data_IF_544752634765
#
_entry.id   IF_544752634765
#
_cell.length_a   1.000
_cell.length_b   1.000
_cell.length_c   1.000
_cell.angle_alpha   90.00
_cell.angle_beta   90.00
_cell.angle_gamma   90.00
#
_symmetry.space_group_name_H-M   'P 1'
#
loop_
_entity.id
_entity.type
_entity.pdbx_description
1 polymer ?
#
# COMPACT_ATOMS: atom_id res chain seq x y z
N UNK A 1 15.25 -47.79 -0.51
CA UNK A 1 14.56 -47.70 -1.50
C UNK A 1 13.32 -46.39 -0.35
N UNK A 2 13.23 -45.17 -0.65
CA UNK A 2 12.38 -44.53 -0.34
C UNK A 2 11.07 -44.52 -0.20
N UNK A 3 10.08 -44.95 0.41
CA UNK A 3 8.97 -44.57 -0.67
C UNK A 3 8.49 -43.24 -0.63
N UNK A 4 7.61 -43.52 -1.81
CA UNK A 4 7.25 -41.75 -2.30
C UNK A 4 6.50 -41.19 -1.51
N UNK A 5 6.41 -39.92 -1.20
CA UNK A 5 5.34 -39.88 0.19
C UNK A 5 4.21 -39.88 -0.06
N UNK A 6 3.47 -40.32 0.62
CA UNK A 6 1.83 -40.61 0.54
C UNK A 6 1.30 -39.80 0.01
N UNK A 7 0.43 -39.59 -0.71
CA UNK A 7 -0.05 -38.66 -1.37
C UNK A 7 -1.18 -37.82 -0.19
N UNK A 8 -0.68 -36.76 -0.24
CA UNK A 8 -1.69 -35.47 0.23
C UNK A 8 -3.01 -35.39 0.20
N UNK A 9 -3.80 -36.27 0.57
CA UNK A 9 -5.54 -36.18 0.72
C UNK A 9 -5.94 -34.67 0.62
N UNK A 10 -6.23 -34.09 -0.78
CA UNK A 10 -6.82 -32.98 -0.87
C UNK A 10 -8.04 -32.92 -0.14
N UNK A 11 -7.88 -31.74 0.57
CA UNK A 11 -9.76 -31.15 1.33
C UNK A 11 -10.35 -30.24 0.37
N UNK A 12 -11.88 -30.56 0.75
CA UNK A 12 -12.45 -29.77 0.11
C UNK A 12 -12.54 -28.23 1.03
N UNK A 13 -13.01 -27.50 0.11
CA UNK A 13 -13.15 -25.94 0.79
C UNK A 13 -14.39 -25.85 1.19
N UNK A 14 -14.90 -24.83 2.21
CA UNK A 14 -16.18 -24.53 1.53
C UNK A 14 -17.00 -23.55 0.56
N UNK A 15 -15.95 -23.34 -0.51
CA UNK A 15 -16.73 -22.79 -1.93
C UNK A 15 -16.96 -24.70 -2.93
N UNK A 16 -18.07 -25.06 -2.50
CA UNK A 16 -17.93 -26.33 -2.96
C UNK A 16 -19.45 -26.24 -3.85
N UNK A 17 -19.60 -25.96 -5.10
CA UNK A 17 -20.94 -26.02 -5.86
C UNK A 17 -21.72 -27.87 -5.96
N UNK A 18 -22.37 -28.29 -5.39
CA UNK A 18 -22.72 -29.08 -6.28
C UNK A 18 -22.93 -29.68 -7.63
N UNK A 19 -23.39 -28.89 -8.49
CA UNK A 19 -23.88 -28.90 -9.71
C UNK A 19 -22.88 -28.39 -10.62
N UNK A 20 -21.02 -27.93 -9.64
CA UNK A 20 -19.98 -27.77 -10.06
C UNK A 20 -19.13 -28.76 -11.31
N UNK A 21 -18.50 -28.06 -12.46
CA UNK A 21 -18.05 -29.22 -13.18
C UNK A 21 -16.50 -28.89 -13.40
N UNK A 22 -16.00 -28.23 -12.91
CA UNK A 22 -14.78 -28.00 -12.77
C UNK A 22 -14.00 -28.28 -11.34
N UNK A 23 -12.85 -28.67 -11.00
CA UNK A 23 -12.20 -28.91 -9.72
C UNK A 23 -10.94 -28.15 -9.83
N UNK A 24 -10.70 -27.12 -9.07
CA UNK A 24 -9.40 -26.17 -9.15
C UNK A 24 -8.83 -26.67 -7.55
N UNK A 25 -7.58 -27.42 -7.80
CA UNK A 25 -6.59 -28.17 -7.16
C UNK A 25 -5.68 -27.04 -6.55
N UNK A 26 -5.11 -26.63 -5.08
CA UNK A 26 -4.36 -25.57 -5.16
C UNK A 26 -3.62 -25.74 -3.78
N UNK A 27 -2.06 -26.12 -3.05
CA UNK A 27 -2.14 -26.20 -2.09
C UNK A 27 -2.62 -27.12 -0.80
N UNK A 28 -3.34 -28.57 -1.99
CA UNK A 28 -4.14 -29.44 -1.52
C UNK A 28 -5.31 -29.20 -0.72
N UNK A 29 -5.42 -28.02 -1.05
CA UNK A 29 -7.03 -27.19 -0.95
C UNK A 29 -8.06 -27.32 -2.35
N UNK A 30 -9.20 -28.36 -2.52
CA UNK A 30 -9.72 -28.35 -3.35
C UNK A 30 -11.28 -27.34 -3.53
N UNK A 31 -11.33 -26.41 -4.55
CA UNK A 31 -12.41 -25.84 -4.51
C UNK A 31 -13.11 -26.49 -6.41
N UNK A 32 -14.85 -26.80 -6.13
CA UNK A 32 -15.40 -27.00 -7.19
C UNK A 32 -16.34 -25.88 -7.18
N UNK A 33 -16.44 -25.72 -8.66
CA UNK A 33 -16.68 -24.72 -9.05
C UNK A 33 -17.31 -24.72 -10.81
N UNK A 34 -17.99 -23.53 -11.53
CA UNK A 34 -18.53 -23.53 -12.74
C UNK A 34 -17.85 -23.11 -13.62
N UNK A 35 -17.27 -24.10 -14.46
CA UNK A 35 -16.65 -23.23 -16.06
C UNK A 35 -16.54 -22.90 -16.49
N UNK A 36 -17.87 -22.52 -16.81
CA UNK A 36 -18.34 -21.30 -17.53
C UNK A 36 -18.43 -19.54 -16.93
N UNK A 37 -18.72 -19.74 -15.27
CA UNK A 37 -17.93 -18.34 -14.91
C UNK A 37 -16.87 -18.11 -14.76
N UNK A 38 -16.11 -19.11 -14.48
CA UNK A 38 -14.30 -18.61 -14.55
C UNK A 38 -14.21 -18.79 -16.19
N UNK A 39 -14.21 -18.90 -16.91
CA UNK A 39 -14.28 -18.79 -18.77
C UNK A 39 -14.68 -17.14 -18.81
N UNK A 40 -15.98 -16.74 -18.27
CA UNK A 40 -16.19 -15.41 -18.52
C UNK A 40 -15.91 -14.53 -18.03
N UNK A 41 -15.15 -14.59 -16.55
CA UNK A 41 -14.32 -13.62 -15.98
C UNK A 41 -12.76 -13.99 -15.93
N UNK A 42 -12.35 -14.57 -16.96
CA UNK A 42 -10.82 -14.61 -17.26
C UNK A 42 -10.85 -15.36 -18.61
N UNK A 43 -10.21 -14.37 -19.04
CA UNK A 43 -9.66 -15.35 -20.43
C UNK A 43 -8.57 -16.12 -20.52
N UNK A 44 -7.84 -16.47 -19.55
CA UNK A 44 -6.91 -17.50 -19.07
C UNK A 44 -7.52 -18.56 -18.90
N UNK A 45 -8.48 -18.82 -17.89
CA UNK A 45 -9.42 -19.60 -17.63
C UNK A 45 -10.56 -19.92 -19.09
N UNK A 46 -10.64 -19.48 -19.50
CA UNK A 46 -11.57 -19.56 -21.05
C UNK A 46 -10.52 -20.24 -22.01
N UNK A 47 -9.36 -19.49 -22.35
CA UNK A 47 -8.36 -20.39 -23.47
C UNK A 47 -8.14 -21.49 -22.40
N UNK A 48 -7.46 -21.78 -21.37
CA UNK A 48 -7.08 -23.22 -20.95
C UNK A 48 -8.10 -24.22 -21.05
N UNK A 49 -9.28 -23.67 -20.95
CA UNK A 49 -10.56 -24.47 -21.01
C UNK A 49 -11.15 -24.83 -22.82
N UNK A 50 -10.77 -24.07 -23.37
CA UNK A 50 -11.25 -24.31 -24.80
C UNK A 50 -10.08 -25.43 -25.80
N UNK A 51 -8.81 -25.45 -25.27
CA UNK A 51 -7.63 -26.32 -25.78
C UNK A 51 -8.30 -27.45 -25.81
N UNK A 52 -7.81 -28.58 -26.34
CA UNK A 52 -8.06 -29.75 -26.11
C UNK A 52 -7.57 -30.35 -25.13
N UNK A 53 -8.56 -31.23 -23.98
CA UNK A 53 -8.38 -31.70 -23.07
C UNK A 53 -7.39 -33.11 -23.47
N UNK A 54 -6.17 -34.06 -23.02
CA UNK A 54 -5.93 -35.14 -22.55
C UNK A 54 -7.34 -35.92 -22.77
N UNK A 55 -7.25 -37.27 -23.33
CA UNK A 55 -7.81 -38.28 -23.67
C UNK A 55 -8.39 -38.65 -22.16
N UNK A 56 -9.97 -38.60 -21.87
CA UNK A 56 -10.44 -39.11 -20.73
C UNK A 56 -9.28 -39.83 -19.76
N UNK A 57 -8.76 -41.08 -19.96
CA UNK A 57 -7.59 -42.00 -19.38
C UNK A 57 -6.58 -41.71 -19.02
N UNK A 58 -6.17 -40.38 -19.29
CA UNK A 58 -5.09 -39.36 -18.98
C UNK A 58 -4.94 -37.93 -18.15
N UNK A 59 -6.41 -37.73 -17.87
CA UNK A 59 -7.14 -36.55 -17.29
C UNK A 59 -7.72 -36.61 -15.96
N UNK A 60 -6.60 -36.36 -15.02
CA UNK A 60 -7.74 -36.76 -13.56
C UNK A 60 -8.52 -36.41 -13.19
N UNK A 61 -9.82 -36.71 -13.09
CA UNK A 61 -11.22 -36.28 -12.87
C UNK A 61 -11.31 -36.97 -11.68
N UNK A 62 -12.00 -35.97 -10.28
CA UNK A 62 -12.20 -36.53 -9.30
C UNK A 62 -13.95 -36.14 -9.28
N UNK A 63 -14.88 -37.39 -9.08
CA UNK A 63 -16.41 -36.91 -8.67
C UNK A 63 -17.10 -36.86 -10.87
N UNK A 64 -16.23 -37.28 -11.58
CA UNK A 64 -16.68 -37.20 -12.83
C UNK A 64 -16.11 -35.19 -13.86
N UNK A 65 -15.79 -34.22 -12.59
CA UNK A 65 -15.14 -33.33 -12.89
C UNK A 65 -13.76 -33.21 -12.90
N UNK A 66 -13.28 -32.62 -14.22
CA UNK A 66 -11.76 -31.75 -14.75
C UNK A 66 -11.08 -31.53 -13.54
N UNK A 67 -10.03 -31.96 -12.66
CA UNK A 67 -9.26 -31.24 -11.95
C UNK A 67 -8.05 -29.87 -12.63
N UNK A 68 -8.24 -28.99 -12.52
CA UNK A 68 -7.16 -27.95 -12.58
C UNK A 68 -6.27 -27.71 -11.70
N UNK A 69 -5.18 -27.96 -11.98
CA UNK A 69 -3.88 -27.70 -10.61
C UNK A 69 -3.69 -26.09 -10.98
N UNK A 70 -3.50 -25.45 -9.70
CA UNK A 70 -3.07 -23.89 -9.99
C UNK A 70 -1.79 -24.34 -8.85
N UNK A 71 -1.04 -22.87 -8.97
CA UNK A 71 0.26 -22.96 -8.58
C UNK A 71 0.40 -21.68 -7.62
N UNK A 72 -0.82 -21.09 -6.86
CA UNK A 72 -1.04 -19.97 -6.26
C UNK A 72 -1.34 -20.30 -5.06
N UNK A 73 -1.35 -19.62 -3.78
CA UNK A 73 -2.13 -19.48 -2.59
C UNK A 73 -3.40 -19.96 -2.74
N UNK A 74 -3.73 -21.39 -1.75
CA UNK A 74 -5.11 -21.74 -1.73
C UNK A 74 -5.90 -20.22 -1.38
N UNK A 75 -4.99 -19.44 -0.19
CA UNK A 75 -6.43 -18.41 0.45
C UNK A 75 -6.42 -17.07 -0.59
N UNK A 76 -5.48 -16.79 -1.34
CA UNK A 76 -5.61 -15.96 -2.51
C UNK A 76 -6.70 -16.68 -3.32
N UNK A 77 -6.51 -18.08 -4.36
CA UNK A 77 -7.28 -18.50 -5.22
C UNK A 77 -8.79 -18.56 -4.17
N UNK A 78 -9.04 -18.82 -2.86
CA UNK A 78 -10.26 -18.25 -2.64
C UNK A 78 -10.79 -17.10 -2.06
N UNK A 79 -9.97 -15.62 -2.25
CA UNK A 79 -10.42 -13.95 -2.51
C UNK A 79 -11.21 -13.94 -3.90
N UNK A 80 -9.83 -14.56 -5.11
CA UNK A 80 -10.97 -14.43 -5.94
C UNK A 80 -12.13 -15.33 -6.45
N UNK A 81 -11.41 -16.25 -5.90
CA UNK A 81 -14.12 -17.36 -6.10
C UNK A 81 -14.85 -16.78 -5.72
N UNK A 82 -14.15 -15.98 -4.21
CA UNK A 82 -15.51 -15.18 -3.21
C UNK A 82 -15.80 -14.20 -4.36
N UNK A 83 -15.60 -13.47 -4.84
CA UNK A 83 -15.42 -12.40 -5.47
C UNK A 83 -16.23 -12.37 -7.17
N UNK A 84 -15.73 -13.82 -7.78
CA UNK A 84 -16.47 -14.10 -8.43
C UNK A 84 -18.05 -14.85 -8.35
N UNK A 85 -18.22 -15.74 -7.83
CA UNK A 85 -18.91 -16.89 -7.48
C UNK A 85 -19.94 -16.40 -6.21
N UNK A 86 -19.42 -15.47 -4.90
CA UNK A 86 -20.23 -15.07 -4.15
C UNK A 86 -20.44 -13.57 -3.95
N UNK A 87 -20.01 -13.01 -5.04
CA UNK A 87 -20.11 -11.33 -5.09
C UNK A 87 -19.21 -10.71 -3.76
N UNK A 88 -18.55 -11.24 -3.25
CA UNK A 88 -17.85 -10.71 -2.02
C UNK A 88 -17.06 -9.43 -2.52
N UNK A 89 -16.96 -8.08 -1.78
CA UNK A 89 -16.09 -6.67 -1.85
C UNK A 89 -16.34 -6.30 -3.32
N UNK A 90 -17.44 -6.51 -4.35
CA UNK A 90 -17.27 -5.53 -5.16
C UNK A 90 -18.25 -4.51 -4.80
N UNK A 91 -18.46 -4.21 -3.91
CA UNK A 91 -19.03 -3.04 -3.97
C UNK A 91 -18.16 -1.81 -2.76
N UNK A 92 -17.80 -0.85 -3.45
CA UNK A 92 -17.20 0.42 -2.86
C UNK A 92 -17.21 0.79 -1.32
N UNK A 93 -18.18 0.70 -0.95
CA UNK A 93 -18.71 0.49 0.55
C UNK A 93 -18.13 -0.54 1.22
N UNK A 94 -17.92 -1.97 0.94
CA UNK A 94 -17.49 -2.97 1.45
C UNK A 94 -15.67 -2.42 1.85
N UNK A 95 -15.22 -2.66 3.08
CA UNK A 95 -13.83 -2.21 3.43
C UNK A 95 -13.62 -3.96 2.80
N UNK A 96 -12.21 -3.42 1.58
CA UNK A 96 -11.49 -4.63 1.21
C UNK A 96 -10.36 -4.39 1.92
N UNK A 97 -10.06 -5.83 2.60
CA UNK A 97 -8.51 -6.16 2.97
C UNK A 97 -7.65 -6.11 2.62
N UNK A 98 -6.50 -5.91 2.80
CA UNK A 98 -5.10 -5.86 2.14
C UNK A 98 -5.06 -7.08 1.23
N UNK A 99 -5.01 -8.16 2.20
CA UNK A 99 -4.98 -9.43 1.07
C UNK A 99 -5.48 -10.01 0.22
N UNK A 100 -7.04 -9.41 0.29
CA UNK A 100 -7.77 -9.59 -0.89
C UNK A 100 -7.66 -8.65 -1.83
N UNK A 101 -6.96 -7.20 -1.54
CA UNK A 101 -6.42 -6.77 -2.71
C UNK A 101 -5.56 -6.98 -3.25
N UNK A 102 -4.58 -7.19 -2.31
CA UNK A 102 -3.04 -7.39 -3.19
C UNK A 102 -3.41 -9.13 -3.64
N UNK A 103 -4.09 -9.52 -3.89
CA UNK A 103 -4.60 -11.14 -4.29
C UNK A 103 -5.53 -10.49 -5.98
N UNK A 104 -6.45 -9.51 -5.98
CA UNK A 104 -7.04 -8.78 -7.22
C UNK A 104 -5.99 -8.28 -7.73
N UNK A 105 -4.99 -7.57 -7.26
CA UNK A 105 -4.04 -7.19 -7.78
C UNK A 105 -3.02 -8.19 -8.59
N UNK A 106 -2.55 -9.32 -8.05
CA UNK A 106 -1.46 -10.02 -8.31
C UNK A 106 -2.56 -11.13 -9.39
N UNK A 107 -3.42 -11.78 -8.84
CA UNK A 107 -3.87 -13.07 -9.29
C UNK A 107 -4.68 -12.49 -10.50
N UNK A 108 -5.95 -11.44 -10.37
CA UNK A 108 -6.36 -10.69 -11.63
C UNK A 108 -5.84 -10.18 -12.81
N UNK A 109 -4.46 -9.80 -12.20
CA UNK A 109 -3.15 -9.61 -13.34
C UNK A 109 -3.10 -10.83 -14.07
N UNK A 110 -2.57 -11.90 -12.91
CA UNK A 110 -1.91 -13.40 -13.78
C UNK A 110 -3.16 -13.97 -14.77
N UNK A 111 -4.53 -14.27 -14.17
CA UNK A 111 -5.35 -14.63 -14.70
C UNK A 111 -6.71 -13.84 -15.98
N UNK A 112 -5.87 -12.93 -16.13
CA UNK A 112 -6.83 -11.56 -17.06
C UNK A 112 -8.04 -11.60 -16.56
N UNK A 113 -8.48 -11.69 -15.03
CA UNK A 113 -9.10 -11.16 -14.21
C UNK A 113 -9.69 -9.82 -14.20
N UNK A 114 -9.75 -8.66 -15.34
CA UNK A 114 -9.66 -7.60 -15.53
C UNK A 114 -10.37 -6.48 -14.43
N UNK A 115 -11.90 -6.88 -14.54
CA UNK A 115 -12.30 -6.02 -13.54
C UNK A 115 -12.13 -6.33 -11.96
N UNK A 116 -11.83 -7.41 -11.69
CA UNK A 116 -10.77 -7.21 -10.21
C UNK A 116 -9.43 -6.80 -10.13
N UNK A 117 -8.90 -6.83 -10.93
CA UNK A 117 -7.38 -5.62 -11.44
C UNK A 117 -8.16 -4.44 -11.27
N UNK A 118 -8.64 -4.01 -11.99
CA UNK A 118 -8.76 -2.33 -12.38
C UNK A 118 -9.51 -1.83 -10.88
N UNK A 119 -10.66 -2.87 -10.56
CA UNK A 119 -11.55 -2.03 -9.19
C UNK A 119 -10.36 -2.14 -8.27
N UNK A 120 -9.36 -3.12 -7.97
CA UNK A 120 -8.19 -3.15 -6.94
C UNK A 120 -7.24 -1.66 -6.99
N UNK A 121 -7.03 -1.82 -8.25
CA UNK A 121 -6.12 -0.32 -8.70
C UNK A 121 -6.79 1.09 -8.53
N UNK A 122 -8.29 1.20 -8.46
CA UNK A 122 -8.79 2.55 -8.49
C UNK A 122 -8.92 2.48 -6.61
N UNK A 123 -9.36 1.09 -5.87
CA UNK A 123 -8.74 1.57 -4.80
C UNK A 123 -7.76 1.17 -4.00
N UNK A 124 -6.55 1.05 -4.89
CA UNK A 124 -5.12 1.02 -3.99
C UNK A 124 -4.71 2.57 -4.40
N UNK A 125 -4.92 3.27 -5.55
CA UNK A 125 -5.06 5.01 -5.61
C UNK A 125 -6.20 5.85 -4.55
N UNK A 126 -6.91 5.41 -4.26
CA UNK A 126 -7.58 5.80 -3.55
C UNK A 126 -6.88 6.07 -2.03
N UNK A 127 -6.47 5.21 -1.89
CA UNK A 127 -5.60 5.14 -0.53
C UNK A 127 -4.08 5.77 -0.52
N UNK A 128 -3.39 5.30 -1.94
CA UNK A 128 -2.39 6.27 -2.32
C UNK A 128 -2.75 7.43 -3.13
N UNK A 129 -2.92 8.78 -3.13
CA UNK A 129 -3.66 9.62 -4.02
C UNK A 129 -2.06 9.98 -4.61
N UNK A 130 -2.41 10.94 -5.88
CA UNK A 130 -0.91 11.22 -6.44
C UNK A 130 -1.27 12.69 -6.16
N UNK A 131 -2.03 13.57 -5.04
CA UNK A 131 -2.23 14.86 -5.01
C UNK A 131 -1.63 14.89 -3.34
N UNK A 132 -1.42 16.26 -3.03
CA UNK A 132 -1.60 16.29 -1.55
C UNK A 132 -2.68 16.49 -0.87
N UNK A 133 -3.32 17.58 -1.52
CA UNK A 133 -5.10 18.09 -1.20
C UNK A 133 -5.94 16.58 -1.29
N UNK A 134 -5.72 15.54 -1.86
CA UNK A 134 -6.34 13.81 -1.67
C UNK A 134 -5.53 13.19 -0.83
N UNK A 135 -4.43 12.89 -0.26
CA UNK A 135 -3.82 12.35 0.60
C UNK A 135 -4.01 13.49 1.95
N UNK A 136 -4.30 14.14 2.49
CA UNK A 136 -4.77 14.70 3.34
C UNK A 136 -6.20 14.85 3.30
N UNK A 137 -7.28 14.60 2.38
CA UNK A 137 -8.73 13.96 2.34
C UNK A 137 -8.99 12.42 2.44
N UNK A 138 -7.51 11.43 2.42
CA UNK A 138 -7.49 9.91 3.07
C UNK A 138 -8.32 9.77 4.05
N UNK A 139 -8.93 8.93 4.67
CA UNK A 139 -9.58 8.52 5.90
C UNK A 139 -8.48 7.21 6.21
N UNK A 140 -8.26 6.58 7.15
CA UNK A 140 -7.81 5.16 7.73
C UNK A 140 -7.92 4.33 6.49
N UNK A 141 -7.21 3.71 6.27
CA UNK A 141 -7.60 2.29 5.33
C UNK A 141 -7.52 1.36 6.57
N UNK A 142 -8.79 0.65 6.72
CA UNK A 142 -9.04 -0.05 7.31
C UNK A 142 -8.45 -1.52 6.72
N UNK A 143 -7.30 -2.05 7.77
CA UNK A 143 -6.51 -3.29 7.36
C UNK A 143 -5.17 -3.19 7.24
N UNK A 144 -5.12 -1.93 6.56
CA UNK A 144 -3.60 -1.63 6.98
C UNK A 144 -2.94 -1.35 8.58
N UNK A 145 -2.28 -1.73 9.28
CA UNK A 145 -1.88 -1.83 10.43
C UNK A 145 -0.77 -1.59 10.59
N UNK A 146 -0.35 -0.13 11.31
CA UNK A 146 1.11 0.41 11.48
C UNK A 146 2.24 -0.28 12.11
N UNK A 147 1.67 -1.19 12.94
CA UNK A 147 2.23 -2.04 13.65
C UNK A 147 2.84 -3.79 12.54
N UNK A 148 2.04 -3.93 11.50
CA UNK A 148 1.98 -4.92 10.90
C UNK A 148 2.90 -4.57 9.67
N UNK A 149 3.95 -6.02 9.31
CA UNK A 149 4.42 -5.65 8.01
C UNK A 149 3.74 -5.43 6.48
N UNK A 150 3.10 -4.86 6.56
CA UNK A 150 1.74 -4.60 5.64
C UNK A 150 2.60 -3.37 4.56
N UNK A 151 3.03 -2.74 4.87
CA UNK A 151 3.76 -1.60 4.12
C UNK A 151 5.07 -2.47 3.20
N UNK A 152 5.37 -3.15 4.52
CA UNK A 152 6.52 -3.85 3.38
C UNK A 152 6.43 -4.92 2.10
N UNK A 153 4.97 -5.51 2.38
CA UNK A 153 4.19 -6.38 1.03
C UNK A 153 4.02 -5.16 0.21
N UNK A 154 3.48 -4.35 0.63
CA UNK A 154 3.03 -3.79 -0.56
C UNK A 154 4.07 -2.93 -1.01
N UNK A 155 5.12 -2.96 -0.80
CA UNK A 155 6.34 -2.41 -1.52
C UNK A 155 6.42 -3.23 -2.38
N UNK A 156 6.66 -4.40 -2.17
CA UNK A 156 6.89 -5.59 -2.92
C UNK A 156 6.08 -6.02 -4.07
N UNK A 157 4.61 -5.97 -3.55
CA UNK A 157 3.83 -6.12 -4.33
C UNK A 157 3.87 -4.79 -5.78
N UNK A 158 3.69 -3.78 -5.13
CA UNK A 158 3.53 -2.37 -5.85
C UNK A 158 5.15 -2.57 -6.82
N UNK A 159 5.87 -2.85 -6.59
CA UNK A 159 7.29 -3.08 -7.71
C UNK A 159 6.79 -4.76 -8.43
N UNK A 160 6.86 -5.98 -8.40
CA UNK A 160 6.14 -6.58 -8.89
C UNK A 160 5.12 -6.49 -9.98
N UNK A 161 4.18 -5.78 -9.24
CA UNK A 161 2.76 -5.19 -10.30
C UNK A 161 3.12 -3.98 -11.50
N UNK A 162 4.26 -3.01 -10.79
CA UNK A 162 4.34 -2.17 -11.32
C UNK A 162 3.62 -1.41 -11.60
N UNK A 163 3.12 -0.68 -10.19
CA UNK A 163 2.54 0.11 -9.29
C UNK A 163 3.23 0.90 -8.90
N UNK A 164 4.42 1.96 -9.22
CA UNK A 164 5.33 2.72 -8.70
C UNK A 164 4.90 4.37 -8.16
N UNK A 165 3.74 4.41 -8.45
CA UNK A 165 3.14 5.55 -8.54
C UNK A 165 2.87 5.79 -6.79
N UNK A 166 2.73 4.67 -6.20
CA UNK A 166 2.20 4.59 -4.80
C UNK A 166 3.49 4.69 -3.43
N UNK A 167 4.75 4.74 -4.24
CA UNK A 167 6.03 3.72 -3.29
C UNK A 167 6.45 5.07 -2.91
N UNK A 168 6.02 6.55 -3.14
CA UNK A 168 6.83 7.65 -2.41
C UNK A 168 6.27 8.00 -1.13
N UNK A 169 4.74 7.59 -1.35
CA UNK A 169 3.75 7.41 0.13
C UNK A 169 4.09 6.34 1.15
N UNK A 170 4.40 5.49 0.46
CA UNK A 170 4.46 4.39 0.88
C UNK A 170 5.73 3.59 1.86
N UNK A 171 6.77 4.53 1.10
CA UNK A 171 8.23 4.46 1.48
C UNK A 171 8.44 5.70 3.05
N UNK A 172 7.86 6.62 2.47
CA UNK A 172 7.71 7.37 3.66
C UNK A 172 6.36 6.61 5.29
N UNK A 173 5.44 5.98 4.56
CA UNK A 173 4.99 4.92 5.78
C UNK A 173 5.59 4.41 6.69
N UNK A 174 6.95 3.60 5.90
CA UNK A 174 7.91 2.82 6.29
C UNK A 174 8.54 3.70 7.14
N UNK A 175 9.29 4.68 6.97
CA UNK A 175 10.36 5.33 7.62
C UNK A 175 9.51 5.97 9.22
N UNK A 176 8.36 6.28 9.33
CA UNK A 176 7.90 6.89 9.88
C UNK A 176 7.50 5.83 10.89
N UNK A 177 6.79 4.20 10.59
CA UNK A 177 5.99 3.58 11.52
C UNK A 177 7.37 2.19 11.71
N UNK A 178 8.42 2.12 11.01
CA UNK A 178 9.07 0.96 10.96
C UNK A 178 10.44 1.38 11.57
N UNK A 179 11.40 0.56 13.00
CA UNK A 179 12.40 0.66 13.27
C UNK A 179 13.15 -0.15 12.30
N UNK A 180 14.47 0.55 12.26
CA UNK A 180 16.02 -0.16 10.63
C UNK A 180 15.93 -1.11 11.50
N UNK A 181 15.65 -2.16 12.05
CA UNK A 181 15.75 -3.33 12.32
C UNK A 181 14.62 -4.20 11.24
N UNK A 182 13.44 -3.74 11.74
CA UNK A 182 11.89 -4.07 10.61
C UNK A 182 12.40 -3.96 9.28
N UNK A 183 13.08 -2.55 9.17
CA UNK A 183 13.54 -2.33 7.75
C UNK A 183 14.48 -3.60 7.07
N UNK A 184 15.68 -4.16 7.64
CA UNK A 184 16.52 -4.83 7.22
C UNK A 184 16.69 -6.18 7.47
N UNK A 185 15.10 -6.38 8.26
CA UNK A 185 14.85 -7.62 8.32
C UNK A 185 14.53 -8.71 6.48
N UNK A 186 15.64 -9.48 6.78
CA UNK A 186 15.80 -10.61 5.45
C UNK A 186 15.53 -12.06 5.79
N UNK A 187 15.19 -12.19 7.35
CA UNK A 187 14.95 -13.62 7.81
C UNK A 187 13.84 -13.51 7.63
N UNK A 188 12.70 -12.61 8.23
CA UNK A 188 11.74 -13.01 8.47
C UNK A 188 10.47 -12.35 7.43
N UNK A 189 10.18 -13.31 6.18
CA UNK A 189 9.18 -12.79 5.34
C UNK A 189 7.28 -12.09 5.97
N UNK A 190 7.16 -10.76 5.33
CA UNK A 190 7.72 -10.67 4.29
C UNK A 190 8.94 -9.53 4.54
N UNK A 191 9.61 -9.39 3.71
CA UNK A 191 10.96 -8.71 3.67
C UNK A 191 11.11 -7.54 2.43
N UNK A 192 11.62 -6.53 2.58
CA UNK A 192 12.08 -5.40 1.75
C UNK A 192 13.23 -5.66 0.71
N UNK A 193 13.29 -5.69 -0.44
CA UNK A 193 14.54 -6.22 -1.51
C UNK A 193 15.74 -5.30 -0.91
N UNK A 194 17.01 -5.47 -1.18
CA UNK A 194 18.34 -4.44 -0.96
C UNK A 194 17.73 -3.37 -1.41
N UNK A 195 17.73 -3.06 -2.83
CA UNK A 195 17.73 -1.48 -3.24
C UNK A 195 16.31 -0.99 -2.25
N UNK A 196 15.22 -1.61 -1.89
CA UNK A 196 14.48 -1.04 -1.52
C UNK A 196 14.39 -0.67 0.19
N UNK A 197 15.42 -1.39 0.94
CA UNK A 197 15.99 -1.33 2.13
C UNK A 197 16.73 0.39 1.59
N UNK A 198 17.95 -0.29 0.85
CA UNK A 198 18.39 1.35 1.17
C UNK A 198 17.92 2.45 0.75
N UNK A 199 16.91 2.84 0.09
CA UNK A 199 15.86 3.48 -0.30
C UNK A 199 15.09 3.97 0.80
N UNK A 200 14.76 3.15 2.00
CA UNK A 200 14.26 3.81 3.10
C UNK A 200 15.33 4.08 4.03
N UNK A 201 16.34 3.32 3.96
CA UNK A 201 17.19 4.09 5.01
C UNK A 201 17.88 5.87 4.44
N UNK A 202 18.51 5.90 3.05
CA UNK A 202 18.77 6.80 2.70
C UNK A 202 17.57 7.96 3.07
N UNK A 203 16.70 7.40 2.41
CA UNK A 203 15.06 8.48 1.96
C UNK A 203 14.96 8.42 4.03
N UNK A 204 15.21 7.80 4.81
CA UNK A 204 14.98 8.38 6.14
C UNK A 204 16.25 9.38 6.67
N UNK A 205 17.19 9.62 6.00
CA UNK A 205 17.95 10.77 6.89
C UNK A 205 17.35 11.58 5.45
N UNK A 206 17.02 11.86 4.50
CA UNK A 206 16.93 12.79 3.51
C UNK A 206 15.45 13.50 3.79
N UNK A 207 14.47 12.67 4.34
CA UNK A 207 13.09 13.53 4.73
C UNK A 207 13.42 13.88 5.85
N UNK A 208 14.00 13.56 7.29
CA UNK A 208 14.44 14.29 8.10
C UNK A 208 15.01 15.63 8.32
N UNK A 209 16.19 15.49 7.00
CA UNK A 209 16.73 16.91 6.82
C UNK A 209 15.76 17.62 5.99
N UNK A 210 15.08 17.36 5.06
CA UNK A 210 14.06 18.33 3.78
C UNK A 210 12.74 18.32 5.19
N UNK A 211 12.02 18.08 5.38
CA UNK A 211 11.47 18.89 6.66
C UNK A 211 12.27 19.88 7.14
N UNK A 212 12.62 20.02 7.98
CA UNK A 212 13.55 20.88 8.53
C UNK A 212 14.09 22.58 7.42
N UNK A 213 14.30 22.06 6.37
CA UNK A 213 14.26 23.47 5.13
C UNK A 213 12.71 23.48 4.33
N UNK A 214 11.63 22.52 4.55
CA UNK A 214 10.25 22.68 3.72
C UNK A 214 9.18 22.87 4.90
N UNK A 215 8.53 21.93 5.09
CA UNK A 215 7.21 22.23 6.10
C UNK A 215 7.08 22.83 7.74
N UNK A 216 8.56 22.60 8.04
CA UNK A 216 9.31 23.34 9.15
C UNK A 216 10.35 24.48 9.24
N UNK A 217 10.91 24.70 8.12
CA UNK A 217 11.62 25.63 7.41
C UNK A 217 10.98 27.10 8.52
N UNK A 218 9.84 27.41 8.65
CA UNK A 218 9.28 28.33 9.71
C UNK A 218 9.67 28.30 10.75
N UNK A 219 10.48 27.31 11.25
CA UNK A 219 10.81 26.91 12.85
C UNK A 219 12.66 27.31 12.78
N UNK A 220 13.15 26.60 12.00
CA UNK A 220 14.33 26.24 11.69
C UNK A 220 14.92 27.66 11.18
N UNK A 221 14.48 28.40 10.07
CA UNK A 221 14.70 29.34 9.31
C UNK A 221 14.22 30.96 9.24
N UNK A 222 12.64 30.83 10.09
CA UNK A 222 11.53 31.80 10.19
C UNK A 222 11.94 32.85 10.67
N UNK A 223 11.52 34.17 10.62
CA UNK A 223 11.82 35.28 11.17
C UNK A 223 10.27 35.46 11.96
N UNK A 224 10.13 36.63 12.96
CA UNK A 224 9.01 37.29 13.49
C UNK A 224 8.30 37.71 12.06
N UNK A 225 6.90 37.65 12.12
CA UNK A 225 6.26 38.35 11.20
C UNK A 225 6.55 39.89 11.41
N UNK A 226 5.99 40.50 9.87
CA UNK A 226 6.52 41.92 10.10
C UNK A 226 5.75 42.87 11.01
N UNK A 227 4.73 41.86 11.44
CA UNK A 227 3.85 42.88 12.47
C UNK A 227 3.80 42.27 13.77
N UNK A 228 4.97 41.53 14.33
CA UNK A 228 5.31 40.66 15.38
C UNK A 228 5.72 41.90 16.73
N UNK A 229 5.13 42.21 17.47
CA UNK A 229 5.62 43.29 18.94
C UNK A 229 5.61 42.19 19.88
N UNK A 230 5.79 40.86 19.99
CA UNK A 230 6.64 40.22 21.06
C UNK A 230 7.41 39.52 20.30
N UNK A 231 8.93 39.93 19.76
CA UNK A 231 9.99 39.29 19.49
C UNK A 231 10.79 38.25 19.93
N UNK A 232 11.11 39.01 20.98
CA UNK A 232 11.64 37.87 22.15
C UNK A 232 10.60 36.79 22.52
N UNK A 233 9.64 36.82 22.85
CA UNK A 233 8.77 35.35 23.02
C UNK A 233 8.53 34.99 21.87
N UNK A 234 8.04 35.27 20.98
CA UNK A 234 7.94 34.28 19.35
C UNK A 234 8.81 33.77 19.57
N UNK A 235 10.29 34.67 19.37
CA UNK A 235 11.62 33.70 19.08
C UNK A 235 11.53 32.54 20.31
N UNK A 236 11.30 32.53 21.32
CA UNK A 236 11.43 31.72 22.61
C UNK A 236 10.65 30.68 22.11
N UNK A 237 9.35 30.75 22.04
CA UNK A 237 8.77 29.79 21.77
C UNK A 237 9.25 28.65 20.54
N UNK A 238 9.52 29.61 19.04
CA UNK A 238 9.72 28.59 18.28
C UNK A 238 11.11 28.17 18.48
N UNK A 239 12.28 28.35 19.40
CA UNK A 239 13.16 27.51 19.57
C UNK A 239 12.89 26.28 20.12
N UNK A 240 12.15 26.51 21.40
CA UNK A 240 11.15 25.98 22.20
C UNK A 240 11.05 24.44 21.33
N UNK A 241 9.78 24.63 20.75
CA UNK A 241 9.24 23.45 19.73
C UNK A 241 10.22 23.25 18.79
N UNK A 242 11.59 23.46 18.01
CA UNK A 242 12.35 23.17 17.47
C UNK A 242 12.99 22.21 18.31
N UNK A 243 13.79 22.24 19.88
CA UNK A 243 13.92 21.83 21.09
C UNK A 243 13.71 20.53 20.64
N UNK A 244 11.96 20.88 21.34
CA UNK A 244 11.08 19.23 21.92
C UNK A 244 10.53 18.23 20.70
N UNK A 245 10.76 19.22 19.25
CA UNK A 245 10.38 17.97 17.99
C UNK A 245 11.29 17.76 17.59
N UNK A 246 12.62 18.11 17.50
CA UNK A 246 13.39 17.81 16.60
C UNK A 246 14.60 17.33 17.59
N UNK A 247 14.91 17.33 18.55
CA UNK A 247 16.22 16.90 19.03
C UNK A 247 15.48 15.25 20.35
N UNK A 248 16.47 15.03 20.61
CA UNK A 248 17.80 14.35 20.03
C UNK A 248 17.59 14.06 18.23
N UNK A 249 16.32 13.57 18.07
CA UNK A 249 16.24 12.81 16.42
C UNK A 249 15.15 12.96 16.36
N UNK A 250 15.15 14.04 15.50
CA UNK A 250 13.83 14.35 14.28
C UNK A 250 12.87 12.80 14.02
N UNK A 251 11.78 12.91 14.07
CA UNK A 251 11.01 11.80 13.25
C UNK A 251 10.09 12.45 12.28
N UNK A 252 10.08 11.50 11.69
CA UNK A 252 9.57 11.67 9.89
C UNK A 252 8.07 12.43 10.15
N UNK A 253 8.16 13.84 9.84
CA UNK A 253 7.08 14.58 10.06
C UNK A 253 6.42 15.53 9.17
N UNK A 254 7.11 15.37 7.80
CA UNK A 254 7.21 16.60 6.93
C UNK A 254 6.20 16.59 6.38
N UNK A 255 5.29 15.75 6.27
CA UNK A 255 3.30 15.67 6.32
C UNK A 255 2.38 16.07 7.00
N UNK A 256 2.53 16.16 8.18
CA UNK A 256 2.10 16.48 8.97
C UNK A 256 1.14 17.56 8.62
N UNK A 257 -0.55 17.53 8.80
CA UNK A 257 -1.41 18.80 8.72
C UNK A 257 -0.57 20.21 9.74
N UNK A 258 -1.04 21.49 9.66
CA UNK A 258 -1.06 22.08 10.79
C UNK A 258 -1.16 21.81 11.96
N UNK A 259 -2.83 20.89 12.02
CA UNK A 259 -3.62 21.01 13.22
C UNK A 259 -2.91 19.81 13.77
N UNK A 260 -2.28 18.83 13.40
CA UNK A 260 -1.04 17.95 13.74
C UNK A 260 -0.01 18.35 14.93
N UNK A 261 0.42 19.55 13.62
CA UNK A 261 1.43 20.22 14.56
C UNK A 261 1.18 21.06 15.75
N UNK A 262 -0.06 21.69 14.94
CA UNK A 262 -0.65 22.99 16.28
C UNK A 262 -0.70 22.56 17.54
N UNK A 263 -1.55 21.09 17.80
CA UNK A 263 -1.40 20.49 19.19
C UNK A 263 -0.23 20.47 20.14
N UNK A 264 0.58 20.39 19.27
CA UNK A 264 1.92 20.12 20.23
C UNK A 264 2.81 21.46 20.35
N UNK A 265 1.79 22.80 19.90
CA UNK A 265 2.37 23.85 20.29
C UNK A 265 0.85 24.85 21.88
N UNK A 266 -0.24 23.83 22.19
CA UNK A 266 -1.27 24.69 22.52
C UNK A 266 -1.16 24.76 24.13
N UNK A 267 0.17 24.33 24.71
CA UNK A 267 0.31 24.91 26.08
C UNK A 267 0.79 26.59 26.38
N UNK A 268 -0.03 26.43 27.83
CA UNK A 268 -0.33 28.15 27.93
C UNK A 268 0.95 28.79 27.83
N UNK A 269 2.03 28.74 28.04
CA UNK A 269 3.54 28.43 28.04
C UNK A 269 4.33 29.14 26.91
N UNK A 270 3.82 28.45 26.05
CA UNK A 270 4.22 28.39 24.36
C UNK A 270 3.86 29.17 23.32
N UNK A 271 3.07 30.03 23.19
CA UNK A 271 2.29 30.20 22.60
C UNK A 271 3.13 31.25 21.14
N UNK A 272 3.07 31.17 19.83
CA UNK A 272 2.86 32.38 19.30
C UNK A 272 2.31 33.68 19.03
N UNK A 273 1.97 34.63 19.25
CA UNK A 273 1.34 35.57 18.73
C UNK A 273 0.98 35.52 17.52
N UNK A 274 -0.45 36.07 17.44
CA UNK A 274 -1.54 35.74 16.14
C UNK A 274 -0.57 36.04 14.64
N UNK A 275 0.06 37.03 14.80
CA UNK A 275 0.86 37.16 13.88
C UNK A 275 1.75 36.09 13.08
N UNK A 276 2.43 36.14 14.21
CA UNK A 276 3.72 34.90 13.83
C UNK A 276 2.83 33.49 13.78
N UNK A 277 1.60 33.43 14.29
CA UNK A 277 1.06 32.03 14.16
C UNK A 277 0.33 31.89 12.76
N UNK A 278 -0.26 32.93 12.12
CA UNK A 278 -0.76 32.70 10.40
C UNK A 278 0.67 32.88 9.75
N UNK A 279 2.00 33.64 9.81
CA UNK A 279 2.54 33.48 9.27
C UNK A 279 3.20 31.75 9.24
N UNK A 280 3.46 31.80 10.08
CA UNK A 280 3.73 30.20 10.55
C UNK A 280 2.71 28.98 10.00
N UNK A 281 1.56 29.16 10.26
CA UNK A 281 0.58 28.18 9.50
C UNK A 281 0.71 28.46 8.06
N UNK A 282 1.03 29.34 7.23
CA UNK A 282 1.17 29.91 6.02
C UNK A 282 2.84 29.24 5.25
N UNK A 283 3.08 29.12 6.05
CA UNK A 283 4.82 28.77 5.57
C UNK A 283 4.93 27.33 5.77
N UNK A 284 3.98 26.74 6.69
CA UNK A 284 4.31 25.00 6.77
C UNK A 284 3.53 24.54 5.76
N UNK A 285 2.36 24.98 5.63
CA UNK A 285 1.33 24.58 4.16
C UNK A 285 2.19 24.48 2.88
N UNK A 286 3.13 25.59 2.21
CA UNK A 286 3.89 26.09 1.48
C UNK A 286 4.97 25.13 1.30
N UNK A 287 5.51 24.83 3.11
CA UNK A 287 6.26 23.91 3.37
C UNK A 287 5.92 22.36 2.52
N UNK A 288 4.98 21.97 2.83
CA UNK A 288 4.12 20.89 3.05
C UNK A 288 4.04 20.83 1.51
N UNK A 289 3.60 21.40 0.64
CA UNK A 289 3.48 20.85 -0.63
C UNK A 289 4.91 21.29 -1.72
N UNK A 290 5.87 21.95 -1.00
CA UNK A 290 7.44 21.45 -1.55
C UNK A 290 8.02 20.62 -1.34
N UNK A 291 7.63 19.72 0.39
CA UNK A 291 8.02 18.40 0.72
C UNK A 291 7.28 17.19 0.16
N UNK A 292 6.11 17.55 -0.50
CA UNK A 292 5.51 16.49 -1.21
C UNK A 292 6.23 16.64 -2.03
N UNK A 293 6.04 17.66 -3.65
CA UNK A 293 6.79 17.48 -4.83
C UNK A 293 8.00 16.92 -4.88
N UNK A 294 8.58 16.83 -3.59
CA UNK A 294 10.59 16.33 -4.06
C UNK A 294 9.66 14.92 -2.86
N UNK A 295 9.01 14.07 -2.31
CA UNK A 295 8.91 12.93 -2.03
C UNK A 295 9.71 11.92 -2.59
N UNK A 296 8.94 11.44 -4.11
CA UNK A 296 10.13 10.98 -4.69
C UNK A 296 10.90 10.90 -4.82
N UNK A 297 12.05 12.06 -5.44
CA UNK A 297 13.47 12.06 -5.10
C UNK A 297 14.21 11.85 -3.74
N UNK A 298 13.40 12.14 -3.11
CA UNK A 298 14.04 11.61 -1.05
C UNK A 298 14.41 10.40 -1.36
N UNK A 299 13.59 9.31 -1.92
CA UNK A 299 13.37 7.71 -2.17
C UNK A 299 14.46 7.13 -3.37
N UNK A 300 15.05 8.21 -4.10
CA UNK A 300 15.58 7.67 -5.35
C UNK A 300 14.66 7.55 -6.94
N UNK A 301 13.58 7.85 -6.19
CA UNK A 301 12.49 7.52 -7.51
C UNK A 301 12.32 8.91 -8.76
N UNK A 302 11.86 8.00 -9.37
CA UNK A 302 11.51 9.11 -10.78
C UNK A 302 10.77 9.91 -10.04
N UNK A 303 10.53 11.37 -10.89
CA UNK A 303 9.45 12.89 -10.70
C UNK A 303 7.59 11.91 -10.61
N UNK A 304 7.21 12.59 -9.95
CA UNK A 304 5.55 12.59 -10.57
C UNK A 304 5.20 11.91 -11.46
N UNK A 305 5.81 12.59 -12.66
CA UNK A 305 5.29 12.72 -14.10
C UNK A 305 5.59 11.29 -14.59
N UNK A 306 6.40 10.87 -13.73
CA UNK A 306 6.80 9.52 -14.72
C UNK A 306 5.75 8.18 -14.00
N UNK A 307 6.06 8.57 -12.42
CA UNK A 307 5.53 7.97 -11.62
C UNK A 307 3.86 7.88 -11.75
N UNK A 308 3.39 8.55 -12.32
CA UNK A 308 1.79 8.91 -12.69
C UNK A 308 1.33 8.41 -13.97
N UNK A 309 2.57 7.68 -14.91
CA UNK A 309 2.25 7.00 -16.58
C UNK A 309 0.99 5.97 -16.26
N UNK A 310 1.79 5.07 -15.41
CA UNK A 310 0.73 3.80 -14.71
C UNK A 310 -0.70 4.27 -14.70
N UNK A 311 -1.15 5.73 -14.01
CA UNK A 311 -2.43 5.54 -13.52
C UNK A 311 -3.41 6.37 -14.74
N UNK A 312 -2.55 6.21 -15.86
CA UNK A 312 -3.67 6.90 -17.34
C UNK A 312 -4.50 5.82 -17.45
N UNK A 313 -3.36 4.66 -17.91
CA UNK A 313 -4.20 3.35 -18.16
C UNK A 313 -5.62 2.81 -17.75
N UNK A 314 -5.67 3.54 -16.27
CA UNK A 314 -6.72 3.08 -15.40
C UNK A 314 -8.33 4.04 -15.70
N UNK A 315 -9.09 3.42 -16.65
CA UNK A 315 -10.76 3.96 -17.17
C UNK A 315 -11.50 4.50 -15.47
N UNK A 316 -11.30 5.44 -15.21
CA UNK A 316 -11.82 5.80 -14.02
C UNK A 316 -13.64 5.91 -14.11
#
# INVERSE_FOLDING_TARGET
MNDPPAPVVAVRSDIWYDDGNVILQVEGTQFRVHKSILAQSSTVFNDMFSLPQPPAKDAEMIEGCLIVHLFDSAQEVRYILQAIFQQKYLTFQEKMPFPVLAAFLCLGRKYDIRRLHIDARKRLYQHFPATLEDDDAVREWVGLKPESKEYIELVVMARRAGLLSILPRVFYHCCRSYPTHVITDNVSAPSLPPGDQMACMTGHRAVCLRQAYTTYGWLYNGGPAASCITYDACNAARQRCLIEWFTPLPEPSGLDLWSQASERFNHADTSLCKHCLASAQSQHEIGRANFWEELPSLFGLPPWTELLREREDVEW
#
